data_IF_342341763657
#
_entry.id   IF_342341763657
#
_cell.length_a   1.000
_cell.length_b   1.000
_cell.length_c   1.000
_cell.angle_alpha   90.00
_cell.angle_beta   90.00
_cell.angle_gamma   90.00
#
_symmetry.space_group_name_H-M   'P 1'
#
loop_
_entity.id
_entity.type
_entity.pdbx_description
1 polymer ?
#
# COMPACT_ATOMS: atom_id res chain seq x y z
N UNK A 1 -25.89 11.83 -26.32
CA UNK A 1 -25.17 10.84 -26.74
C UNK A 1 -23.68 11.96 -27.03
N UNK A 2 -22.76 12.45 -25.97
CA UNK A 2 -21.99 13.01 -25.96
C UNK A 2 -20.54 12.23 -25.25
N UNK A 3 -19.47 12.19 -26.70
CA UNK A 3 -18.34 11.33 -26.29
C UNK A 3 -17.73 12.73 -25.43
N UNK A 4 -17.31 12.23 -24.04
CA UNK A 4 -16.06 12.84 -23.28
C UNK A 4 -15.02 12.40 -24.05
N UNK A 5 -14.19 13.18 -25.31
CA UNK A 5 -12.75 13.22 -25.70
C UNK A 5 -11.97 12.98 -24.44
N UNK A 6 -11.53 12.20 -24.30
CA UNK A 6 -10.57 12.13 -22.89
C UNK A 6 -9.02 12.70 -23.21
N UNK A 7 -8.81 14.03 -22.51
CA UNK A 7 -7.44 14.29 -22.63
C UNK A 7 -6.55 12.82 -22.33
N UNK A 8 -5.56 13.02 -22.95
CA UNK A 8 -4.56 12.03 -23.57
C UNK A 8 -3.63 12.25 -22.22
N UNK A 9 -3.54 11.64 -21.24
CA UNK A 9 -3.26 11.69 -19.87
C UNK A 9 -2.56 9.79 -20.49
N UNK A 10 -1.26 9.47 -19.93
CA UNK A 10 -0.95 8.46 -20.09
C UNK A 10 -1.55 7.52 -18.75
N UNK A 11 -2.00 6.32 -18.99
CA UNK A 11 -2.62 5.50 -18.25
C UNK A 11 -2.03 5.19 -16.80
N UNK A 12 -1.04 5.76 -16.54
CA UNK A 12 -0.41 5.48 -15.35
C UNK A 12 0.19 7.01 -14.57
N UNK A 13 -0.30 8.02 -14.64
CA UNK A 13 0.32 9.23 -14.34
C UNK A 13 -0.34 9.21 -13.32
N UNK A 14 0.40 9.75 -12.02
CA UNK A 14 0.24 9.72 -10.90
C UNK A 14 0.04 11.06 -10.43
N UNK A 15 -0.76 11.31 -9.78
CA UNK A 15 -0.66 12.95 -8.87
C UNK A 15 0.23 12.78 -7.57
N UNK A 16 1.03 14.27 -7.34
CA UNK A 16 1.91 14.69 -6.85
C UNK A 16 1.97 14.17 -5.87
N UNK A 17 0.92 13.91 -4.71
CA UNK A 17 1.00 13.44 -3.19
C UNK A 17 1.13 12.09 -4.00
N UNK A 18 0.56 11.11 -4.49
CA UNK A 18 0.63 9.71 -4.63
C UNK A 18 1.87 9.38 -4.75
N UNK A 19 2.72 10.17 -6.05
CA UNK A 19 4.14 10.17 -6.32
C UNK A 19 4.95 10.00 -5.16
N UNK A 20 4.80 11.43 -4.64
CA UNK A 20 5.30 11.73 -3.43
C UNK A 20 5.62 10.67 -2.47
N UNK A 21 4.63 10.47 -1.79
CA UNK A 21 4.49 8.78 -0.93
C UNK A 21 4.97 7.39 -1.64
N UNK A 22 4.94 7.20 -2.73
CA UNK A 22 5.65 6.19 -3.19
C UNK A 22 7.31 6.52 -3.42
N UNK A 23 8.04 7.88 -3.63
CA UNK A 23 8.98 7.68 -3.25
C UNK A 23 9.53 7.58 -2.20
N UNK A 24 8.84 8.35 -1.38
CA UNK A 24 8.52 8.57 0.70
C UNK A 24 8.85 6.88 0.64
N UNK A 25 8.12 5.70 0.17
CA UNK A 25 7.77 4.41 0.48
C UNK A 25 9.43 3.67 0.09
N UNK A 26 9.89 4.30 -1.30
CA UNK A 26 11.08 3.92 -1.48
C UNK A 26 12.14 3.80 -0.34
N UNK A 27 12.44 5.05 0.23
CA UNK A 27 12.95 5.14 1.09
C UNK A 27 13.09 4.33 2.30
N UNK A 28 11.79 3.23 2.40
CA UNK A 28 11.45 2.76 3.73
C UNK A 28 11.85 1.22 3.55
N UNK A 29 11.55 0.12 4.77
CA UNK A 29 11.99 -0.97 4.55
C UNK A 29 10.57 -1.65 4.97
N UNK A 30 9.84 -1.15 5.47
CA UNK A 30 8.64 -1.78 5.95
C UNK A 30 8.09 0.34 6.63
N UNK A 31 6.57 -0.24 7.16
CA UNK A 31 5.71 1.20 7.54
C UNK A 31 6.51 1.82 8.72
N UNK A 32 7.17 3.28 8.48
CA UNK A 32 7.86 3.64 9.61
C UNK A 32 6.66 4.60 10.60
N UNK A 33 7.28 4.60 11.79
CA UNK A 33 6.60 5.55 12.18
C UNK A 33 6.97 6.74 12.66
N UNK A 34 8.23 7.07 12.29
CA UNK A 34 8.91 8.27 12.20
C UNK A 34 8.58 8.83 10.73
N UNK A 35 8.58 8.55 10.03
CA UNK A 35 8.45 8.97 8.44
C UNK A 35 6.41 9.28 8.72
N UNK A 36 5.45 8.47 9.31
CA UNK A 36 4.35 8.78 9.72
C UNK A 36 4.21 10.23 10.39
N UNK A 37 5.07 10.34 11.46
CA UNK A 37 5.42 11.55 12.25
C UNK A 37 5.49 12.93 11.61
N UNK A 38 6.57 12.48 10.56
CA UNK A 38 7.20 13.57 9.88
C UNK A 38 5.88 13.70 8.73
N UNK A 39 5.17 13.39 8.17
CA UNK A 39 4.21 13.38 7.22
C UNK A 39 3.17 14.15 8.22
N UNK A 40 2.70 13.49 9.37
CA UNK A 40 1.95 14.56 10.28
C UNK A 40 2.10 15.94 10.49
N UNK A 41 3.56 16.51 10.65
CA UNK A 41 3.88 17.18 10.94
C UNK A 41 4.02 18.69 9.65
N UNK A 42 3.93 18.00 8.18
CA UNK A 42 3.94 18.71 6.86
C UNK A 42 2.69 18.96 6.44
N UNK A 43 1.92 19.93 5.38
CA UNK A 43 0.97 19.82 5.15
C UNK A 43 0.62 18.55 3.84
N UNK A 44 1.92 17.86 3.01
CA UNK A 44 1.58 17.17 2.47
C UNK A 44 2.98 16.34 2.01
N UNK A 45 2.72 15.28 1.40
CA UNK A 45 3.81 13.87 1.28
C UNK A 45 4.95 14.63 0.59
N UNK A 46 4.68 16.20 -0.26
CA UNK A 46 5.66 16.28 -1.22
C UNK A 46 6.40 17.06 -0.84
N UNK A 47 5.72 17.89 0.23
CA UNK A 47 6.30 19.02 1.08
C UNK A 47 7.42 18.04 2.28
N UNK A 48 6.94 17.33 2.95
CA UNK A 48 8.13 15.73 3.50
C UNK A 48 8.94 15.72 2.43
N UNK A 49 8.81 15.22 1.49
CA UNK A 49 9.69 14.77 0.65
C UNK A 49 11.02 15.96 0.02
N UNK A 50 10.56 17.24 -0.05
CA UNK A 50 11.27 18.71 -0.50
C UNK A 50 12.26 18.75 0.90
N UNK A 51 11.48 18.61 1.84
CA UNK A 51 12.09 19.20 3.09
C UNK A 51 13.69 17.74 3.64
N UNK A 52 13.12 16.45 3.35
CA UNK A 52 13.76 15.36 3.36
C UNK A 52 15.21 15.69 2.53
N UNK A 53 15.21 15.66 1.30
CA UNK A 53 15.55 16.20 0.02
C UNK A 53 16.81 17.65 0.72
N UNK A 54 16.04 18.59 1.31
CA UNK A 54 17.27 19.86 1.32
C UNK A 54 17.69 19.86 2.33
N UNK A 55 17.50 18.57 3.10
CA UNK A 55 18.45 18.53 4.62
C UNK A 55 19.62 17.81 4.44
N UNK A 56 19.46 17.01 3.20
CA UNK A 56 20.92 16.44 2.75
C UNK A 56 21.92 16.94 3.00
N UNK A 57 22.90 16.62 4.08
CA UNK A 57 24.26 17.49 4.04
C UNK A 57 25.51 17.39 2.73
N UNK A 58 25.11 16.69 2.05
CA UNK A 58 25.69 16.06 0.64
C UNK A 58 25.00 16.78 -0.62
N UNK A 59 23.63 16.99 -0.50
CA UNK A 59 23.33 17.95 -1.83
C UNK A 59 23.77 19.35 -1.78
N UNK A 60 23.56 20.02 -0.29
CA UNK A 60 24.02 21.41 0.39
C UNK A 60 23.23 22.41 -0.29
N UNK A 61 22.13 22.17 -0.17
CA UNK A 61 20.67 22.43 -1.09
C UNK A 61 20.50 23.74 0.44
N UNK A 62 20.22 24.08 1.39
CA UNK A 62 20.19 25.24 2.55
C UNK A 62 20.61 25.20 3.70
N UNK A 63 21.25 26.26 4.21
CA UNK A 63 21.28 26.59 5.46
C UNK A 63 20.36 26.78 6.44
N UNK A 64 20.51 25.49 7.45
CA UNK A 64 18.98 25.89 8.34
C UNK A 64 17.97 24.86 8.10
N UNK A 65 18.21 23.96 6.92
CA UNK A 65 16.74 23.18 6.59
C UNK A 65 16.75 21.63 7.56
N UNK A 66 18.60 21.22 8.07
CA UNK A 66 17.74 20.15 9.16
C UNK A 66 17.13 20.76 10.25
N UNK A 67 16.88 22.12 10.77
CA UNK A 67 16.03 23.09 11.65
C UNK A 67 14.51 22.46 11.17
N UNK A 68 14.57 22.96 10.41
CA UNK A 68 12.90 22.91 9.55
C UNK A 68 12.74 21.70 9.57
N UNK A 69 13.18 20.55 9.46
CA UNK A 69 12.65 19.13 8.81
C UNK A 69 12.49 18.11 10.87
N UNK A 70 13.30 18.57 11.53
CA UNK A 70 13.44 18.47 13.33
C UNK A 70 12.25 18.92 13.98
N UNK A 71 12.11 20.20 13.00
CA UNK A 71 10.47 21.36 13.79
C UNK A 71 9.57 20.35 12.97
N UNK A 72 9.24 20.09 11.69
CA UNK A 72 8.50 19.75 11.42
C UNK A 72 7.50 18.16 11.72
N UNK A 73 9.11 17.43 12.25
CA UNK A 73 8.98 16.25 12.84
C UNK A 73 8.37 16.32 13.92
N UNK A 74 8.61 17.18 15.10
CA UNK A 74 8.30 17.63 16.47
C UNK A 74 7.13 17.83 16.49
N UNK A 75 6.71 18.94 15.36
CA UNK A 75 4.98 19.17 15.25
C UNK A 75 4.08 17.89 15.16
N UNK A 76 4.59 17.09 13.54
CA UNK A 76 3.59 15.65 13.59
C UNK A 76 3.73 14.86 15.35
N UNK A 77 5.07 14.39 15.61
CA UNK A 77 5.21 13.49 16.93
C UNK A 77 3.47 14.12 17.46
N UNK A 78 3.74 15.65 18.17
CA UNK A 78 2.79 16.53 18.67
C UNK A 78 1.22 15.93 18.43
N UNK A 79 1.04 16.44 17.10
CA UNK A 79 -0.56 15.94 16.50
C UNK A 79 -1.01 14.48 16.51
N UNK A 80 0.18 13.67 17.06
CA UNK A 80 0.06 12.25 16.24
C UNK A 80 -0.14 11.60 17.96
N UNK A 81 -0.17 12.73 19.09
CA UNK A 81 -0.34 12.28 20.41
C UNK A 81 1.16 11.98 21.31
N UNK A 82 1.83 12.01 20.75
CA UNK A 82 3.55 11.63 21.48
C UNK A 82 3.83 12.85 21.84
N UNK A 83 4.40 13.11 22.86
CA UNK A 83 5.58 14.26 23.05
C UNK A 83 6.98 14.38 22.57
N UNK A 84 7.47 15.06 21.73
CA UNK A 84 9.23 14.77 21.25
C UNK A 84 9.78 14.64 22.38
N UNK A 85 10.78 13.83 22.54
CA UNK A 85 11.74 13.40 23.59
C UNK A 85 13.13 13.92 22.88
N UNK A 86 14.55 13.85 23.74
CA UNK A 86 15.49 13.85 22.81
C UNK A 86 16.01 12.58 22.22
N UNK A 87 15.80 11.64 22.88
CA UNK A 87 15.91 9.99 22.12
C UNK A 87 15.00 10.12 20.87
N UNK A 88 13.52 10.01 20.56
CA UNK A 88 12.88 10.51 19.57
C UNK A 88 13.58 11.44 17.83
N UNK A 89 14.26 12.10 18.62
CA UNK A 89 15.04 13.21 17.57
C UNK A 89 16.21 13.03 17.14
N UNK A 90 16.86 11.71 18.56
CA UNK A 90 18.08 11.11 17.93
C UNK A 90 17.63 10.17 16.80
N UNK A 91 16.88 9.11 17.39
CA UNK A 91 16.53 8.39 16.27
C UNK A 91 16.06 8.87 14.87
N UNK A 92 14.97 10.16 14.81
CA UNK A 92 14.77 10.82 13.73
C UNK A 92 15.54 10.81 12.87
N UNK A 93 17.06 11.50 13.65
CA UNK A 93 17.67 11.91 12.81
C UNK A 93 18.64 10.42 12.40
N UNK A 94 18.94 9.60 12.55
CA UNK A 94 19.42 8.76 12.18
C UNK A 94 18.54 7.88 11.09
N UNK A 95 17.11 8.34 11.31
CA UNK A 95 16.26 7.25 10.17
C UNK A 95 16.48 8.43 8.81
N UNK A 96 16.80 9.62 9.07
CA UNK A 96 16.90 10.63 7.62
C UNK A 96 17.66 10.67 7.35
N UNK A 97 19.30 10.37 8.09
CA UNK A 97 20.31 10.14 7.33
C UNK A 97 20.21 8.40 6.07
N UNK A 98 19.46 7.56 6.70
CA UNK A 98 19.31 6.49 5.97
C UNK A 98 18.09 6.73 4.54
N UNK A 99 17.14 7.57 5.03
CA UNK A 99 15.81 7.61 3.93
C UNK A 99 16.86 8.58 3.16
N UNK A 100 17.77 9.64 2.99
CA UNK A 100 18.98 10.19 1.93
C UNK A 100 19.10 9.28 1.40
N UNK A 101 20.26 8.62 2.40
CA UNK A 101 21.23 7.90 1.70
C UNK A 101 20.29 7.03 0.29
N UNK A 102 19.00 6.58 0.17
CA UNK A 102 17.98 5.93 -0.47
C UNK A 102 17.96 6.63 -1.19
N UNK A 103 17.26 7.96 -1.12
CA UNK A 103 16.69 8.31 -1.87
C UNK A 103 17.61 9.29 -2.94
N UNK A 104 19.35 9.31 -2.56
CA UNK A 104 20.14 9.55 -3.32
C UNK A 104 20.36 8.59 -4.64
N UNK A 105 19.48 7.07 -4.45
CA UNK A 105 19.91 5.79 -5.12
C UNK A 105 18.28 6.10 -6.59
N UNK A 106 17.63 6.81 -6.24
CA UNK A 106 16.80 7.17 -7.57
C UNK A 106 16.92 7.43 -8.46
N UNK A 107 16.77 6.62 -9.67
CA UNK A 107 17.57 6.79 -11.10
C UNK A 107 17.48 8.07 -11.96
N UNK A 108 16.64 8.72 -11.31
CA UNK A 108 16.13 10.26 -11.63
C UNK A 108 15.36 11.22 -10.76
N UNK A 109 14.77 12.46 -11.03
CA UNK A 109 13.75 13.14 -10.83
C UNK A 109 12.85 13.48 -11.18
N UNK A 110 12.76 12.97 -12.94
CA UNK A 110 11.47 13.24 -14.03
C UNK A 110 10.82 12.31 -13.57
N UNK A 111 9.52 13.31 -13.54
CA UNK A 111 8.64 12.88 -12.85
C UNK A 111 7.89 11.65 -13.97
N UNK A 112 7.65 12.15 -15.14
CA UNK A 112 7.13 11.23 -16.24
C UNK A 112 7.85 9.74 -16.31
N UNK A 113 8.83 9.97 -16.14
CA UNK A 113 9.74 8.49 -15.87
C UNK A 113 9.83 7.77 -14.24
N UNK A 114 9.83 8.18 -13.41
CA UNK A 114 9.16 7.91 -12.13
C UNK A 114 8.01 7.44 -11.86
N UNK A 115 6.89 8.10 -12.61
CA UNK A 115 5.64 7.15 -12.93
C UNK A 115 5.49 6.15 -13.39
N UNK A 116 5.70 6.43 -14.19
CA UNK A 116 6.27 4.64 -15.27
C UNK A 116 6.81 3.53 -14.17
N UNK A 117 7.93 4.07 -14.06
CA UNK A 117 9.01 3.60 -13.29
C UNK A 117 8.49 2.68 -12.16
N UNK A 118 7.57 3.43 -11.11
CA UNK A 118 6.54 2.84 -10.02
C UNK A 118 6.19 2.01 -10.39
N UNK A 119 5.26 2.30 -11.55
CA UNK A 119 3.50 1.67 -12.10
C UNK A 119 3.90 0.12 -12.64
N UNK A 120 5.19 0.19 -12.86
CA UNK A 120 5.81 -1.03 -14.45
C UNK A 120 5.22 -0.59 -15.28
N UNK A 121 5.05 0.74 -15.79
CA UNK A 121 4.66 1.33 -17.19
C UNK A 121 3.05 1.19 -16.93
N UNK A 122 2.55 1.31 -15.96
CA UNK A 122 0.52 1.33 -15.92
C UNK A 122 0.75 -0.25 -15.85
N UNK A 123 1.21 -1.56 -15.45
CA UNK A 123 1.05 -2.69 -15.15
C UNK A 123 0.67 -3.01 -13.89
N UNK A 124 1.10 -2.14 -13.01
CA UNK A 124 0.93 -1.59 -11.50
C UNK A 124 -0.36 -0.46 -11.57
N UNK A 125 -1.15 -0.31 -10.51
CA UNK A 125 -1.26 1.09 -10.17
C UNK A 125 -1.22 1.38 -8.70
N UNK A 126 -0.85 2.63 -8.14
CA UNK A 126 -0.78 2.96 -6.70
C UNK A 126 -1.32 3.99 -6.47
N UNK A 127 -2.15 3.45 -4.89
CA UNK A 127 -2.99 4.40 -4.45
C UNK A 127 -2.26 5.12 -3.15
N UNK A 128 -3.48 6.05 -2.44
CA UNK A 128 -2.39 6.53 -1.63
C UNK A 128 -4.22 7.15 -0.37
N UNK A 129 -3.81 7.76 0.59
CA UNK A 129 -5.29 7.92 1.91
C UNK A 129 -6.21 8.83 1.26
N UNK A 130 -5.85 9.57 0.44
CA UNK A 130 -6.62 10.27 -0.57
C UNK A 130 -7.57 10.00 -1.73
N UNK A 131 -7.32 9.01 -2.09
CA UNK A 131 -8.10 7.94 -3.26
C UNK A 131 -8.91 7.27 -2.56
N UNK A 132 -10.12 7.55 -3.35
CA UNK A 132 -11.86 7.05 -3.08
C UNK A 132 -11.58 5.40 -3.18
N UNK A 133 -10.62 4.81 -3.78
CA UNK A 133 -10.32 3.58 -3.24
C UNK A 133 -9.61 2.82 -1.93
N UNK A 134 -9.28 3.81 -1.57
CA UNK A 134 -8.47 3.49 -0.43
C UNK A 134 -8.97 3.53 0.69
N UNK A 135 -8.72 1.75 1.50
CA UNK A 135 -9.27 0.91 2.65
C UNK A 135 -9.04 1.81 4.16
N UNK A 136 -10.14 2.99 4.05
CA UNK A 136 -9.76 3.77 5.21
C UNK A 136 -9.64 3.07 6.79
N UNK A 137 -9.93 1.59 6.64
CA UNK A 137 -9.64 1.35 8.52
C UNK A 137 -8.09 0.91 8.11
N UNK A 138 -7.58 1.36 7.11
CA UNK A 138 -5.69 0.97 7.36
C UNK A 138 -5.52 2.00 8.26
N UNK A 139 -6.00 3.01 8.10
CA UNK A 139 -5.71 4.42 9.34
C UNK A 139 -5.92 4.10 10.71
N UNK A 140 -6.44 3.23 11.22
CA UNK A 140 -6.86 2.34 12.18
C UNK A 140 -5.61 2.08 12.97
N UNK A 141 -4.45 1.49 12.10
CA UNK A 141 -2.67 1.17 12.70
C UNK A 141 -2.29 2.17 13.50
N UNK A 142 -2.42 3.50 12.61
CA UNK A 142 -2.07 4.35 13.30
C UNK A 142 -2.62 4.33 15.37
N UNK A 143 -3.88 3.82 15.15
CA UNK A 143 -4.23 4.15 16.72
C UNK A 143 -3.60 2.93 17.70
N UNK A 144 -3.03 1.82 17.44
CA UNK A 144 -2.27 0.80 17.71
C UNK A 144 -0.70 1.63 18.56
N UNK A 145 -0.33 2.26 18.74
CA UNK A 145 0.65 3.26 19.11
C UNK A 145 2.12 2.98 18.66
N UNK A 146 2.32 1.77 18.29
CA UNK A 146 3.45 0.77 17.27
C UNK A 146 3.32 0.65 15.94
N UNK A 147 2.17 0.70 15.34
CA UNK A 147 2.17 0.62 13.89
C UNK A 147 1.74 1.84 13.43
N UNK A 148 2.72 1.89 12.24
CA UNK A 148 2.14 2.99 11.19
C UNK A 148 1.44 2.54 9.68
N UNK A 149 0.57 3.37 9.55
CA UNK A 149 -0.23 2.24 8.49
C UNK A 149 0.80 2.68 6.91
N UNK A 150 0.74 1.92 5.87
CA UNK A 150 1.34 2.34 5.00
C UNK A 150 1.00 3.70 3.97
N UNK A 151 2.24 4.22 3.46
CA UNK A 151 1.83 5.65 2.72
C UNK A 151 1.22 5.27 1.31
N UNK A 152 0.96 4.60 0.73
CA UNK A 152 0.59 3.84 -0.24
C UNK A 152 0.30 2.64 -0.97
N UNK A 153 -0.50 1.79 -1.76
CA UNK A 153 -0.28 0.89 -1.87
C UNK A 153 0.00 0.56 -3.30
N UNK A 154 0.95 -0.40 -3.53
CA UNK A 154 0.78 -0.87 -5.22
C UNK A 154 0.08 -2.19 -5.37
N UNK A 155 -0.78 -2.10 -6.25
CA UNK A 155 -1.61 -3.21 -6.71
C UNK A 155 -1.61 -3.43 -8.49
N UNK A 156 -2.32 -4.17 -8.71
CA UNK A 156 -3.03 -5.20 -10.10
C UNK A 156 -4.17 -6.16 -9.90
N UNK A 157 -5.16 -5.85 -11.24
CA UNK A 157 -6.25 -5.91 -11.14
C UNK A 157 -7.16 -4.89 -11.16
N UNK A 158 -8.50 -4.96 -10.13
CA UNK A 158 -9.05 -4.10 -9.96
C UNK A 158 -9.04 -3.71 -8.49
N UNK A 159 -8.63 -2.41 -8.55
CA UNK A 159 -8.93 -1.39 -7.20
C UNK A 159 -9.82 -1.22 -6.51
N UNK A 160 -10.88 -1.15 -7.43
CA UNK A 160 -12.76 -0.90 -6.62
C UNK A 160 -12.67 -2.22 -5.69
N UNK A 161 -12.02 -3.39 -5.80
CA UNK A 161 -12.11 -4.43 -5.09
C UNK A 161 -11.97 -4.31 -3.37
N UNK A 162 -10.79 -3.40 -3.13
CA UNK A 162 -10.40 -3.18 -1.78
C UNK A 162 -11.53 -2.15 -0.80
N UNK A 163 -12.50 -1.52 -1.82
CA UNK A 163 -13.56 -0.91 -0.87
C UNK A 163 -14.99 -1.24 -1.27
N UNK A 164 -14.62 -2.44 -1.85
CA UNK A 164 -16.03 -3.24 -2.45
C UNK A 164 -16.98 -3.64 -0.89
N UNK A 165 -16.69 -3.80 -0.47
CA UNK A 165 -17.45 -4.21 0.83
C UNK A 165 -17.03 -3.62 2.25
N UNK A 166 -17.93 -3.03 2.94
CA UNK A 166 -17.87 -2.49 3.85
C UNK A 166 -17.10 -3.11 5.28
N UNK A 167 -17.10 -4.41 5.42
CA UNK A 167 -17.23 -5.45 6.14
C UNK A 167 -16.33 -6.51 5.38
N UNK A 168 -14.89 -6.24 5.53
CA UNK A 168 -13.95 -7.38 4.89
C UNK A 168 -13.98 -8.50 5.46
N UNK A 169 -14.04 -9.60 5.27
CA UNK A 169 -13.33 -10.87 6.28
C UNK A 169 -11.96 -11.13 5.93
N UNK A 170 -11.36 -11.45 6.94
CA UNK A 170 -9.38 -11.88 6.63
C UNK A 170 -9.75 -13.30 7.31
N UNK A 171 -8.94 -14.40 6.47
CA UNK A 171 -8.59 -15.33 6.62
C UNK A 171 -7.75 -15.86 6.47
N UNK A 172 -6.35 -16.54 7.47
CA UNK A 172 -5.38 -16.51 7.28
C UNK A 172 -5.35 -17.76 8.32
N UNK A 173 -3.90 -18.45 8.12
CA UNK A 173 -4.06 -19.76 8.15
C UNK A 173 -2.38 -20.56 7.98
N UNK A 174 -2.76 -21.81 8.43
CA UNK A 174 -1.26 -22.48 7.88
C UNK A 174 -1.11 -22.59 6.56
N UNK A 175 0.30 -22.90 6.57
CA UNK A 175 0.56 -22.99 4.67
C UNK A 175 0.80 -24.95 4.87
N UNK A 176 0.76 -25.41 5.53
CA UNK A 176 0.57 -26.78 5.42
C UNK A 176 -0.84 -27.08 6.19
N UNK A 177 -1.52 -26.36 5.94
CA UNK A 177 -3.37 -27.25 5.82
C UNK A 177 -3.25 -28.52 5.50
N UNK A 178 -4.11 -29.63 6.51
CA UNK A 178 -4.46 -30.21 5.67
C UNK A 178 -5.58 -30.67 5.12
N UNK A 179 -5.99 -31.79 4.23
CA UNK A 179 -7.05 -31.72 3.58
C UNK A 179 -8.12 -30.89 4.49
N UNK A 180 -8.77 -31.70 5.31
CA UNK A 180 -10.04 -31.11 6.69
C UNK A 180 -9.82 -29.64 6.93
N UNK A 181 -8.76 -28.90 6.78
CA UNK A 181 -8.92 -27.34 7.02
C UNK A 181 -8.96 -26.72 5.86
N UNK A 182 -8.38 -27.39 4.62
CA UNK A 182 -8.49 -26.88 3.34
C UNK A 182 -9.67 -26.98 2.99
N UNK A 183 -10.74 -27.83 3.27
CA UNK A 183 -12.27 -27.64 2.91
C UNK A 183 -12.92 -26.66 3.44
N UNK A 184 -12.30 -26.79 5.28
CA UNK A 184 -13.13 -25.52 6.08
C UNK A 184 -12.79 -24.39 5.61
N UNK A 185 -11.70 -24.19 4.93
CA UNK A 185 -11.21 -23.14 4.91
C UNK A 185 -12.07 -22.32 3.44
N UNK A 186 -11.89 -23.13 2.35
CA UNK A 186 -12.96 -22.86 0.83
C UNK A 186 -13.96 -22.96 1.51
N UNK A 187 -14.95 -23.67 2.21
CA UNK A 187 -16.30 -23.52 2.97
C UNK A 187 -16.65 -22.03 3.18
N UNK A 188 -16.25 -21.61 4.12
CA UNK A 188 -15.87 -20.20 4.88
C UNK A 188 -15.24 -19.60 3.76
N UNK A 189 -15.06 -19.14 2.71
CA UNK A 189 -14.69 -18.58 1.77
C UNK A 189 -15.58 -18.12 1.18
N UNK A 190 -16.29 -19.31 0.34
CA UNK A 190 -17.53 -19.53 -0.35
C UNK A 190 -18.99 -18.68 0.46
N UNK A 191 -19.01 -18.85 1.62
CA UNK A 191 -19.70 -18.79 2.04
C UNK A 191 -19.75 -16.93 2.78
N UNK A 192 -18.86 -16.61 3.26
CA UNK A 192 -18.41 -15.17 2.87
C UNK A 192 -18.70 -14.74 1.76
N UNK A 193 -18.17 -14.73 0.78
CA UNK A 193 -18.12 -14.38 -0.41
C UNK A 193 -19.70 -14.42 -1.38
N UNK A 194 -20.51 -15.60 -0.74
CA UNK A 194 -22.30 -15.54 -1.32
C UNK A 194 -22.84 -14.27 -0.40
N UNK A 195 -22.20 -14.54 0.58
CA UNK A 195 -22.96 -13.30 1.39
C UNK A 195 -22.54 -11.62 0.87
N UNK A 196 -21.66 -11.83 0.14
CA UNK A 196 -21.31 -10.39 -0.36
C UNK A 196 -20.10 -10.22 0.69
N UNK A 197 -19.15 -10.59 1.27
CA UNK A 197 -18.10 -10.05 1.93
C UNK A 197 -16.93 -10.13 0.96
N UNK A 198 -15.97 -8.82 0.93
CA UNK A 198 -14.89 -8.96 0.73
C UNK A 198 -13.94 -10.01 1.69
N UNK A 199 -12.95 -11.17 0.47
CA UNK A 199 -12.31 -11.71 1.19
C UNK A 199 -11.18 -11.59 1.06
N UNK A 200 -10.25 -11.02 1.92
CA UNK A 200 -8.73 -10.54 2.06
C UNK A 200 -7.94 -11.83 2.67
N UNK A 201 -6.98 -12.20 1.93
CA UNK A 201 -5.61 -12.67 2.03
C UNK A 201 -4.51 -12.91 2.00
N UNK A 202 -3.55 -13.61 2.17
CA UNK A 202 -2.14 -13.82 2.16
C UNK A 202 -2.28 -14.30 0.72
N UNK A 203 -0.78 -14.14 0.72
CA UNK A 203 -0.23 -14.92 -1.07
C UNK A 203 -0.10 -16.48 -0.69
N UNK A 204 0.24 -16.76 0.35
CA UNK A 204 0.63 -18.12 0.73
C UNK A 204 -0.29 -19.22 0.43
N UNK A 205 0.70 -20.53 0.19
CA UNK A 205 0.20 -22.15 -0.03
C UNK A 205 -0.98 -22.25 1.47
N UNK A 206 -1.50 -23.07 1.14
CA UNK A 206 -2.12 -23.85 2.09
C UNK A 206 -4.06 -22.73 2.41
N UNK A 207 -3.59 -22.25 3.68
CA UNK A 207 -4.95 -21.60 4.24
C UNK A 207 -5.49 -20.48 3.14
N UNK A 208 -4.10 -19.78 3.25
CA UNK A 208 -4.33 -18.58 1.98
C UNK A 208 -5.09 -18.79 0.77
N UNK A 209 -4.29 -19.33 -0.22
CA UNK A 209 -4.93 -19.92 -1.24
C UNK A 209 -6.01 -20.48 -1.42
N UNK A 210 -6.60 -21.01 -0.37
CA UNK A 210 -7.79 -22.09 -0.35
C UNK A 210 -8.81 -20.94 -0.53
N UNK A 211 -9.00 -20.05 0.55
CA UNK A 211 -9.54 -18.78 1.03
C UNK A 211 -9.79 -17.96 -0.56
N UNK A 212 -9.07 -17.74 -1.27
CA UNK A 212 -9.21 -17.21 -2.67
C UNK A 212 -9.44 -18.23 -3.59
N UNK A 213 -9.54 -19.30 -3.66
CA UNK A 213 -10.26 -20.47 -4.20
C UNK A 213 -11.67 -20.59 -4.22
N UNK A 214 -12.09 -20.35 -2.77
CA UNK A 214 -13.21 -20.62 -2.58
C UNK A 214 -14.32 -19.35 -2.71
N UNK A 215 -13.72 -18.06 -2.71
CA UNK A 215 -14.24 -16.51 -3.01
C UNK A 215 -14.46 -17.31 -4.35
N UNK A 216 -13.37 -17.32 -5.41
CA UNK A 216 -13.23 -17.84 -6.81
C UNK A 216 -14.32 -18.26 -7.16
N UNK A 217 -14.52 -19.64 -6.59
CA UNK A 217 -15.84 -20.72 -6.62
C UNK A 217 -17.01 -19.79 -6.32
N UNK A 218 -17.49 -19.34 -5.59
CA UNK A 218 -18.80 -18.65 -5.39
C UNK A 218 -18.32 -17.35 -6.81
N UNK A 219 -17.57 -16.44 -6.85
CA UNK A 219 -18.05 -15.59 -8.26
C UNK A 219 -18.04 -16.19 -9.22
N UNK A 220 -17.49 -17.41 -9.58
CA UNK A 220 -18.30 -18.31 -10.98
C UNK A 220 -19.36 -18.36 -11.16
N UNK A 221 -19.85 -19.05 -9.85
CA UNK A 221 -21.50 -19.30 -9.35
C UNK A 221 -22.40 -18.39 -9.14
N UNK A 222 -22.30 -17.53 -8.55
CA UNK A 222 -23.41 -16.46 -8.64
C UNK A 222 -23.20 -15.02 -8.94
N UNK A 223 -21.75 -14.93 -10.12
CA UNK A 223 -21.43 -13.77 -11.28
C UNK A 223 -20.79 -12.78 -10.12
N UNK A 224 -19.77 -12.09 -11.00
CA UNK A 224 -19.26 -11.04 -10.40
C UNK A 224 -19.97 -9.83 -10.50
N UNK A 225 -19.97 -9.54 -9.36
CA UNK A 225 -20.75 -7.92 -8.64
C UNK A 225 -22.43 -8.65 -7.83
N UNK A 226 -22.79 -10.20 -7.46
CA UNK A 226 -23.34 -10.57 -6.81
C UNK A 226 -22.71 -11.63 -5.41
N UNK A 227 -21.67 -11.98 -5.77
CA UNK A 227 -20.66 -12.26 -4.90
C UNK A 227 -19.51 -11.38 -4.68
N UNK A 228 -18.92 -11.49 -3.30
CA UNK A 228 -18.27 -10.52 -3.07
C UNK A 228 -17.00 -11.18 -3.42
N UNK A 229 -15.91 -9.89 -3.74
CA UNK A 229 -14.85 -10.22 -3.93
C UNK A 229 -13.75 -10.71 -2.95
N UNK A 230 -12.24 -11.21 -3.94
CA UNK A 230 -10.90 -11.40 -3.15
C UNK A 230 -9.45 -10.08 -3.65
N UNK A 231 -8.99 -10.14 -2.30
CA UNK A 231 -7.93 -9.06 -2.35
C UNK A 231 -7.01 -10.36 -1.62
N UNK A 232 -5.60 -10.67 -2.73
CA UNK A 232 -4.35 -11.12 -2.07
C UNK A 232 -3.66 -9.80 -1.70
N UNK A 233 -3.01 -9.65 -0.58
CA UNK A 233 -1.59 -8.88 0.50
C UNK A 233 -0.55 -9.87 0.68
N UNK A 234 0.32 -8.91 -0.10
CA UNK A 234 1.84 -9.50 -0.32
C UNK A 234 2.91 -8.36 0.72
N UNK A 235 4.01 -9.10 1.49
CA UNK A 235 4.65 -8.33 1.88
C UNK A 235 5.95 -8.16 1.38
N UNK A 236 6.10 -8.61 0.28
CA UNK A 236 7.54 -8.82 -0.81
C UNK A 236 7.79 -7.82 -1.70
N UNK A 237 5.91 -6.86 -2.23
CA UNK A 237 5.91 -6.31 -3.75
C UNK A 237 5.44 -7.47 -4.36
N UNK A 238 4.96 -6.69 -5.60
CA UNK A 238 4.13 -7.23 -6.83
C UNK A 238 4.85 -7.94 -7.92
N UNK A 239 6.16 -7.73 -7.90
CA UNK A 239 7.30 -8.30 -8.59
C UNK A 239 7.52 -9.42 -8.67
N UNK A 240 7.27 -10.53 -7.43
CA UNK A 240 7.70 -11.70 -6.67
C UNK A 240 6.69 -12.02 -5.77
N UNK A 241 5.13 -11.96 -6.17
CA UNK A 241 3.77 -12.13 -5.99
C UNK A 241 3.78 -13.94 -5.43
N UNK A 242 4.18 -13.73 -3.76
CA UNK A 242 3.75 -15.17 -3.68
C UNK A 242 4.83 -16.25 -3.99
N UNK A 243 4.41 -17.43 -3.88
CA UNK A 243 5.28 -18.69 -3.74
C UNK A 243 4.40 -18.64 -5.92
N UNK A 244 5.47 -19.21 -6.37
CA UNK A 244 5.17 -19.31 -8.06
C UNK A 244 3.96 -20.54 -8.15
N UNK A 245 3.97 -21.70 -7.13
CA UNK A 245 2.78 -22.86 -7.47
C UNK A 245 1.02 -21.79 -7.46
N UNK A 246 0.96 -20.68 -7.00
CA UNK A 246 0.11 -19.53 -7.03
C UNK A 246 -0.37 -18.80 -7.92
N UNK A 247 0.65 -18.74 -9.10
CA UNK A 247 0.60 -17.93 -10.42
C UNK A 247 -0.40 -17.91 -11.04
N UNK A 248 -1.21 -18.77 -11.36
CA UNK A 248 -2.63 -18.85 -11.71
C UNK A 248 -3.55 -18.61 -11.06
N UNK A 249 -3.82 -18.97 -9.70
CA UNK A 249 -4.60 -18.18 -8.36
C UNK A 249 -4.77 -16.52 -8.42
N UNK A 250 -3.30 -16.18 -8.79
CA UNK A 250 -3.04 -14.30 -8.62
C UNK A 250 -3.83 -13.92 -9.77
N UNK A 251 -3.57 -14.80 -11.41
CA UNK A 251 -4.09 -14.34 -12.78
C UNK A 251 -5.29 -14.71 -12.33
N UNK A 252 -5.77 -15.62 -11.81
CA UNK A 252 -7.42 -15.75 -11.81
C UNK A 252 -8.13 -14.34 -10.69
N UNK A 253 -7.02 -14.35 -9.79
CA UNK A 253 -7.75 -13.09 -8.64
C UNK A 253 -8.25 -11.46 -9.85
N UNK A 254 -7.06 -11.58 -10.36
CA UNK A 254 -6.88 -10.39 -10.79
C UNK A 254 -7.59 -10.30 -12.35
N UNK A 255 -7.82 -11.14 -12.90
CA UNK A 255 -9.04 -11.29 -13.91
C UNK A 255 -10.48 -11.51 -13.36
N UNK A 256 -10.63 -11.63 -12.51
CA UNK A 256 -11.69 -11.77 -11.87
C UNK A 256 -12.80 -10.61 -11.05
N UNK A 257 -12.17 -9.38 -11.58
CA UNK A 257 -12.61 -8.47 -10.35
C UNK A 257 -11.75 -8.20 -8.80
N UNK A 258 -10.76 -9.23 -8.30
CA UNK A 258 -10.48 -9.11 -7.66
C UNK A 258 -9.27 -7.88 -7.29
N UNK A 259 -8.14 -8.10 -6.57
CA UNK A 259 -6.82 -7.39 -6.87
C UNK A 259 -5.50 -7.63 -5.75
N UNK A 260 -4.41 -7.67 -5.75
CA UNK A 260 -3.57 -7.99 -5.40
C UNK A 260 -2.53 -6.95 -5.12
N UNK A 261 -2.30 -6.42 -3.83
CA UNK A 261 -1.84 -5.45 -2.97
C UNK A 261 -0.91 -5.76 -2.51
N UNK A 262 0.25 -4.62 -2.25
CA UNK A 262 1.62 -4.86 -1.58
C UNK A 262 1.90 -3.16 -0.79
#
# INVERSE_FOLDING_TARGET
MTVCESDSGLCWDLDEETLARAILTFCLNTADALMTALLKGTADAWEALTLIRDSDPELRTSAGAGKVIEQAFCIGMTRWGSKPTPQAVRSFRSALATWQQRLRTLPTWDRDYLCGWFTMEGRQWIIAPHDVWWPTRLNDLALLGRCAPPLCLWGSGDRAALTSCPQPVGIVGSRGVNEYGRRLTTDIAVHAAQAGHLVVSGGAMGADAAAHRGALDAMRAYGIGRAGRTVAVFAGGLNHAGPQCNSELFDGIAENGGALVS
#
